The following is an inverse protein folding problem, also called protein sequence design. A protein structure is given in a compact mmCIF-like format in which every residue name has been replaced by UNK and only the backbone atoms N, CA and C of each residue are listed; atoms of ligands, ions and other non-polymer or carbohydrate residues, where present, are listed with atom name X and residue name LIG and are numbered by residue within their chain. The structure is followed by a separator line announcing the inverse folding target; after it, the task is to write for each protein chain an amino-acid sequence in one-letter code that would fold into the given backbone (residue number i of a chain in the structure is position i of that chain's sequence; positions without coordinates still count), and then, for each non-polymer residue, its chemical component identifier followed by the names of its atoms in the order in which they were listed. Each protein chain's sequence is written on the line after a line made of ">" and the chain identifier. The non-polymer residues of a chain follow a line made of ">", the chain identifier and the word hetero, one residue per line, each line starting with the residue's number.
data_IF_948881417172
#
_entry.id   IF_948881417172
#
_cell.length_a   1.000
_cell.length_b   1.000
_cell.length_c   1.000
_cell.angle_alpha   90.00
_cell.angle_beta   90.00
_cell.angle_gamma   90.00
#
_symmetry.space_group_name_H-M   'P 1'
#
loop_
_entity.id
_entity.type
_entity.pdbx_description
1 polymer ?
#
# COMPACT_ATOMS: atom_id res chain seq x y z
N UNK A 1 -22.16 -4.50 -5.29
CA UNK A 1 -21.55 -2.75 -4.55
C UNK A 1 -19.88 -2.98 -5.27
N UNK A 2 -19.87 -3.41 -6.42
CA UNK A 2 -18.56 -3.36 -7.12
C UNK A 2 -17.83 -2.34 -7.41
N UNK A 3 -17.16 -2.05 -6.44
CA UNK A 3 -15.67 -1.27 -5.70
C UNK A 3 -15.07 -0.92 -7.10
N UNK A 4 -14.41 -0.67 -7.96
CA UNK A 4 -13.83 -0.54 -8.98
C UNK A 4 -12.57 -0.21 -8.66
N UNK A 5 -11.72 -1.21 -8.65
CA UNK A 5 -10.17 -1.21 -8.35
C UNK A 5 -9.58 -0.43 -9.78
N UNK A 6 -9.19 0.58 -9.18
CA UNK A 6 -8.60 1.16 -10.45
C UNK A 6 -7.19 0.63 -10.99
N UNK A 7 -7.72 -0.04 -11.71
CA UNK A 7 -6.06 -0.79 -12.37
C UNK A 7 -5.18 -0.11 -13.19
N UNK A 8 -6.21 1.28 -14.34
CA UNK A 8 -5.61 1.90 -14.92
C UNK A 8 -4.16 2.11 -14.40
N UNK A 9 -4.95 3.11 -13.29
CA UNK A 9 -4.07 3.96 -12.55
C UNK A 9 -2.67 3.11 -11.70
N UNK A 10 -2.54 2.30 -11.49
CA UNK A 10 -1.65 1.04 -11.29
C UNK A 10 -0.80 0.72 -12.75
N UNK A 11 -1.05 0.56 -13.91
CA UNK A 11 -0.81 0.24 -14.70
C UNK A 11 -0.22 1.30 -15.40
N UNK A 12 -0.52 2.68 -15.52
CA UNK A 12 0.08 4.06 -15.67
C UNK A 12 1.59 4.06 -14.56
N UNK A 13 1.29 4.02 -13.50
CA UNK A 13 2.56 4.29 -12.22
C UNK A 13 3.59 2.86 -12.77
N UNK A 14 3.43 1.98 -13.36
CA UNK A 14 4.10 0.65 -13.53
C UNK A 14 4.83 1.13 -14.65
N UNK A 15 4.22 1.64 -16.00
CA UNK A 15 4.75 1.86 -17.22
C UNK A 15 6.01 3.01 -17.27
N UNK A 16 5.57 4.50 -16.38
CA UNK A 16 6.72 5.39 -15.72
C UNK A 16 7.14 4.90 -15.26
N UNK A 17 7.57 3.87 -14.30
CA UNK A 17 8.34 2.92 -13.40
C UNK A 17 9.82 2.50 -14.66
N UNK A 18 8.76 1.51 -15.74
CA UNK A 18 9.82 1.00 -16.92
C UNK A 18 10.60 1.83 -17.75
N UNK A 19 9.83 3.05 -18.19
CA UNK A 19 10.66 4.20 -19.01
C UNK A 19 11.29 4.84 -18.40
N UNK A 20 11.31 5.31 -16.81
CA UNK A 20 12.57 6.58 -16.20
C UNK A 20 13.54 5.55 -15.47
N UNK A 21 13.65 4.10 -15.69
CA UNK A 21 14.49 2.97 -14.83
C UNK A 21 14.21 3.08 -13.07
N UNK A 22 14.82 2.65 -12.30
CA UNK A 22 14.91 2.47 -10.96
C UNK A 22 15.45 3.64 -10.50
N UNK A 23 14.66 4.43 -9.94
CA UNK A 23 14.85 5.46 -8.79
C UNK A 23 15.77 4.38 -7.78
N UNK A 24 16.47 5.43 -6.59
CA UNK A 24 17.11 4.98 -5.55
C UNK A 24 15.70 4.35 -4.87
N UNK A 25 16.23 2.70 -4.26
CA UNK A 25 15.13 2.38 -3.05
C UNK A 25 15.06 2.69 -2.05
N UNK A 26 13.96 3.07 -1.76
CA UNK A 26 13.55 4.25 -0.51
C UNK A 26 13.05 2.70 0.76
N UNK A 27 13.99 2.72 1.77
CA UNK A 27 13.72 1.88 2.72
C UNK A 27 12.45 2.14 3.26
N UNK A 28 11.55 1.13 3.63
CA UNK A 28 10.11 1.02 4.32
C UNK A 28 9.63 -0.17 4.87
N UNK A 29 9.26 -0.03 6.04
CA UNK A 29 8.40 -0.77 6.62
C UNK A 29 6.42 -0.98 6.88
N UNK A 30 6.48 -2.54 6.85
CA UNK A 30 4.98 -2.97 7.09
C UNK A 30 4.75 -3.44 7.99
N UNK A 31 3.89 -3.13 8.89
CA UNK A 31 3.55 -3.69 10.16
C UNK A 31 1.67 -4.43 9.85
N UNK A 32 1.93 -5.84 10.14
CA UNK A 32 0.43 -6.84 9.84
C UNK A 32 0.29 -6.66 11.55
N UNK A 33 -0.83 -6.27 11.95
CA UNK A 33 -1.17 -6.45 13.37
C UNK A 33 -2.41 -7.68 13.36
N UNK A 34 -2.49 -8.18 14.21
CA UNK A 34 -3.40 -9.55 13.86
C UNK A 34 -3.56 -9.81 15.62
N UNK A 35 -4.85 -10.53 15.67
CA UNK A 35 -5.68 -11.04 17.12
C UNK A 35 -6.52 -11.77 16.28
N UNK A 36 -6.64 -12.89 17.67
CA UNK A 36 -7.71 -13.83 17.31
C UNK A 36 -9.03 -13.18 17.39
N UNK A 37 -9.86 -13.73 16.46
CA UNK A 37 -11.13 -13.71 16.36
C UNK A 37 -12.53 -14.61 16.27
N UNK A 38 -13.64 -14.49 16.56
CA UNK A 38 -14.70 -15.79 16.65
C UNK A 38 -14.68 -16.78 15.48
N UNK A 39 -14.29 -15.87 14.68
CA UNK A 39 -14.07 -16.80 13.06
C UNK A 39 -12.51 -17.75 13.21
N UNK A 40 -11.76 -17.09 13.24
CA UNK A 40 -10.13 -17.10 13.19
C UNK A 40 -9.63 -15.83 13.57
N UNK A 41 -7.97 -15.75 12.59
CA UNK A 41 -7.55 -14.48 12.68
C UNK A 41 -7.65 -13.52 11.91
N UNK A 42 -7.55 -12.43 12.48
CA UNK A 42 -8.27 -11.02 12.39
C UNK A 42 -6.92 -10.76 12.12
N UNK A 43 -6.81 -9.31 11.21
CA UNK A 43 -6.05 -8.55 10.44
C UNK A 43 -5.78 -7.12 10.00
N UNK A 44 -5.74 -6.51 10.87
CA UNK A 44 -5.82 -4.43 10.77
C UNK A 44 -5.73 -4.06 8.88
N UNK A 45 -6.33 -3.70 8.67
CA UNK A 45 -6.01 -3.12 7.07
C UNK A 45 -7.04 -1.88 6.97
N UNK A 46 -6.16 -0.40 6.04
CA UNK A 46 -6.30 0.49 6.14
C UNK A 46 -6.78 0.84 4.33
N UNK A 47 -8.23 1.65 4.63
CA UNK A 47 -8.22 1.94 3.44
C UNK A 47 -8.11 3.51 2.95
N UNK A 48 -7.00 3.21 1.66
CA UNK A 48 -6.46 4.56 1.27
C UNK A 48 -7.22 5.57 0.77
N UNK A 49 -7.13 7.11 0.92
CA UNK A 49 -8.12 8.19 0.47
C UNK A 49 -7.83 8.11 -1.31
N UNK A 50 -8.91 8.18 -1.90
CA UNK A 50 -8.84 8.52 -3.00
C UNK A 50 -7.70 9.63 -4.27
N UNK A 51 -7.36 10.24 -3.34
CA UNK A 51 -6.48 11.42 -4.17
C UNK A 51 -5.22 10.45 -4.45
N UNK A 52 -4.48 10.02 -4.32
CA UNK A 52 -3.33 8.83 -3.77
C UNK A 52 -3.13 8.15 -5.68
N UNK A 53 -2.39 7.72 -5.93
CA UNK A 53 -1.63 6.77 -6.89
C UNK A 53 -2.47 5.04 -6.36
N UNK A 54 -2.31 5.38 -4.92
CA UNK A 54 -2.93 3.92 -4.22
C UNK A 54 -4.43 3.99 -3.75
N UNK A 55 -5.09 5.18 -4.32
CA UNK A 55 -6.20 5.49 -3.68
C UNK A 55 -7.55 4.64 -3.73
N UNK A 56 -8.12 4.55 -2.57
CA UNK A 56 -9.29 3.21 -2.80
C UNK A 56 -8.69 1.58 -2.59
N UNK A 57 -7.40 1.61 -2.64
CA UNK A 57 -6.92 0.22 -2.14
C UNK A 57 -7.08 -0.04 -0.80
N UNK A 58 -7.28 -1.12 -0.08
CA UNK A 58 -7.15 -1.79 0.95
C UNK A 58 -5.10 -2.10 1.51
N UNK A 59 -4.57 -1.82 2.55
CA UNK A 59 -3.30 -1.54 2.43
C UNK A 59 -3.40 -1.65 3.91
N UNK A 60 -1.90 -3.08 4.25
CA UNK A 60 -1.26 -3.00 5.64
C UNK A 60 -1.04 -1.24 6.24
N UNK A 61 -0.88 -1.06 7.16
CA UNK A 61 -0.57 -0.04 8.08
C UNK A 61 1.69 -0.13 7.55
N UNK A 62 2.09 0.87 7.42
CA UNK A 62 3.30 0.84 6.74
C UNK A 62 3.79 2.37 6.51
N UNK A 63 5.19 2.63 5.84
CA UNK A 63 5.68 3.53 5.20
C UNK A 63 7.05 3.54 4.98
N UNK A 64 7.89 4.90 5.25
CA UNK A 64 9.16 5.03 4.40
C UNK A 64 9.70 5.14 5.91
N UNK A 65 10.72 4.87 6.05
CA UNK A 65 11.67 4.57 7.13
C UNK A 65 12.30 6.20 7.64
N UNK A 66 12.24 6.81 8.86
CA UNK A 66 12.54 7.97 8.81
C UNK A 66 14.06 8.33 9.40
N UNK A 67 15.18 8.94 9.47
CA UNK A 67 16.12 9.34 10.05
C UNK A 67 16.06 8.80 11.63
N UNK A 68 14.90 9.31 12.06
CA UNK A 68 14.88 8.81 13.75
C UNK A 68 14.77 7.57 14.18
N UNK A 69 14.15 6.60 13.19
CA UNK A 69 13.80 5.38 13.11
C UNK A 69 15.08 4.42 13.98
N UNK A 70 16.13 4.72 13.29
CA UNK A 70 17.41 4.39 13.61
C UNK A 70 18.38 4.45 15.13
#
# INVERSE_FOLDING_TARGET
>A
MTEHIDSGRYDVWARHHEEHGTTELIPAATVVILRDGEDGLEVLMLRRSSKIAFGGMWVFPGGRIDDADT
#
